data_IF_457928171271
#
_entry.id   IF_457928171271
#
_cell.length_a   1.000
_cell.length_b   1.000
_cell.length_c   1.000
_cell.angle_alpha   90.00
_cell.angle_beta   90.00
_cell.angle_gamma   90.00
#
_symmetry.space_group_name_H-M   'P 1'
#
loop_
_entity.id
_entity.type
_entity.pdbx_description
1 polymer ?
#
# COMPACT_ATOMS: atom_id res chain seq x y z
N UNK A 1 19.47 -3.08 4.09
CA UNK A 1 17.89 -2.72 3.71
C UNK A 1 17.12 -3.01 2.39
N UNK A 2 16.21 -3.90 2.52
CA UNK A 2 15.31 -4.28 1.31
C UNK A 2 14.32 -3.40 1.44
N UNK A 3 13.48 -2.96 0.63
CA UNK A 3 12.31 -2.12 0.18
C UNK A 3 11.54 -2.64 -0.99
N UNK A 4 10.11 -3.08 -0.47
CA UNK A 4 9.14 -3.76 -1.55
C UNK A 4 7.81 -2.36 -1.63
N UNK A 5 7.60 -2.16 -2.79
CA UNK A 5 6.86 -1.27 -3.09
C UNK A 5 5.59 -2.22 -3.47
N UNK A 6 4.17 -2.05 -3.11
CA UNK A 6 3.03 -2.23 -3.77
C UNK A 6 1.84 -1.80 -3.97
N UNK A 7 1.31 -1.26 -4.73
CA UNK A 7 0.48 -0.21 -5.53
C UNK A 7 -0.87 -1.43 -5.43
N UNK A 8 -1.79 -1.04 -4.22
CA UNK A 8 -3.10 -0.82 -4.52
C UNK A 8 -3.79 0.39 -5.24
N UNK A 9 -5.15 -0.19 -5.34
CA UNK A 9 -6.17 1.19 -6.43
C UNK A 9 -6.00 2.52 -5.65
N UNK A 10 -6.06 2.54 -4.32
CA UNK A 10 -6.55 3.66 -3.92
C UNK A 10 -5.07 4.09 -2.90
N UNK A 11 -4.34 3.11 -2.45
CA UNK A 11 -2.93 3.25 -1.41
C UNK A 11 -1.54 2.84 -2.34
N UNK A 12 -0.78 3.18 -1.61
CA UNK A 12 0.93 2.46 -1.36
C UNK A 12 1.17 1.93 -0.11
N UNK A 13 1.00 0.48 -0.47
CA UNK A 13 2.11 0.31 0.47
C UNK A 13 3.71 0.13 0.92
N UNK A 14 4.33 0.79 1.37
CA UNK A 14 6.23 0.48 1.76
C UNK A 14 5.95 -0.91 2.80
N UNK A 15 7.13 -1.32 1.95
CA UNK A 15 7.55 -2.71 3.26
C UNK A 15 9.00 -2.29 3.39
N UNK A 16 9.66 -2.53 4.72
CA UNK A 16 11.20 -2.85 4.67
C UNK A 16 11.63 -3.86 5.58
N UNK A 17 12.55 -4.45 5.20
CA UNK A 17 13.21 -5.30 5.72
C UNK A 17 14.63 -5.56 5.88
N UNK A 18 15.37 -5.05 7.22
CA UNK A 18 16.28 -5.04 7.52
C UNK A 18 17.18 -5.94 8.16
N UNK A 19 18.54 -6.03 8.46
CA UNK A 19 19.43 -7.44 8.95
C UNK A 19 19.46 -6.05 10.65
N UNK A 20 19.71 -5.13 10.73
CA UNK A 20 19.84 -4.42 11.84
C UNK A 20 18.35 -3.92 12.55
N UNK A 21 18.01 -3.48 13.66
CA UNK A 21 17.18 -3.50 13.92
C UNK A 21 17.09 -1.76 13.75
N UNK A 22 15.53 -1.69 13.11
CA UNK A 22 15.79 -0.27 12.49
C UNK A 22 15.21 0.63 13.33
N UNK A 23 15.14 2.00 13.62
CA UNK A 23 14.69 3.33 14.24
C UNK A 23 15.00 3.81 13.28
N UNK A 24 13.68 4.92 12.85
CA UNK A 24 13.60 6.53 12.12
C UNK A 24 12.16 6.39 11.92
N UNK A 25 11.95 7.04 10.53
CA UNK A 25 11.14 7.41 9.92
C UNK A 25 11.03 7.37 8.71
N UNK A 26 9.39 7.43 7.94
CA UNK A 26 8.90 7.10 6.18
C UNK A 26 8.44 8.38 6.50
N UNK A 27 9.37 9.26 5.06
CA UNK A 27 8.53 10.81 5.12
C UNK A 27 8.27 11.42 3.61
N UNK A 28 6.77 10.77 3.36
CA UNK A 28 6.60 11.41 2.04
C UNK A 28 6.39 13.11 1.67
N UNK A 29 6.81 13.08 0.44
CA UNK A 29 7.37 14.71 -0.27
C UNK A 29 6.56 15.02 -1.12
N UNK A 30 5.94 16.38 -1.27
CA UNK A 30 5.51 16.70 -2.44
C UNK A 30 6.54 18.23 -2.22
N UNK A 31 7.70 18.16 -3.05
CA UNK A 31 8.29 19.30 -3.09
C UNK A 31 9.60 19.33 -1.99
N UNK A 32 9.61 20.36 -1.36
CA UNK A 32 9.94 20.20 0.13
C UNK A 32 9.18 20.30 0.99
N UNK A 33 7.91 20.11 1.01
CA UNK A 33 6.85 19.94 2.34
C UNK A 33 7.00 18.39 2.62
N UNK A 34 6.62 18.09 4.03
CA UNK A 34 6.53 16.39 4.21
C UNK A 34 5.21 16.67 4.47
N UNK A 35 4.51 15.58 3.46
CA UNK A 35 3.51 15.22 3.60
C UNK A 35 2.24 14.39 4.26
N UNK A 36 2.84 12.94 4.89
CA UNK A 36 2.89 12.19 5.52
C UNK A 36 3.97 11.69 6.08
N UNK A 37 4.20 11.35 7.67
CA UNK A 37 5.17 11.02 8.20
C UNK A 37 4.70 9.43 8.88
N UNK A 38 5.53 8.53 9.39
CA UNK A 38 5.60 7.27 9.82
C UNK A 38 6.70 7.11 10.41
N UNK A 39 6.43 6.78 12.04
CA UNK A 39 7.61 6.47 12.67
C UNK A 39 7.83 4.92 12.89
N UNK A 40 9.09 4.51 12.95
CA UNK A 40 9.06 2.82 13.09
C UNK A 40 10.29 2.80 14.06
N UNK A 41 10.19 2.45 15.36
CA UNK A 41 10.72 1.84 16.46
C UNK A 41 11.32 0.78 16.38
N UNK A 42 12.62 0.02 16.94
CA UNK A 42 13.02 -1.17 17.08
C UNK A 42 12.38 -2.31 16.23
N UNK A 43 12.38 -2.16 14.69
CA UNK A 43 11.87 -2.85 13.92
C UNK A 43 12.70 -3.77 12.86
N UNK A 44 12.61 -5.18 13.02
CA UNK A 44 13.17 -5.54 11.66
C UNK A 44 12.72 -5.68 10.37
N UNK A 45 11.01 -5.80 10.37
CA UNK A 45 10.36 -5.22 9.26
C UNK A 45 9.28 -4.98 9.93
N UNK A 46 8.73 -3.29 8.77
CA UNK A 46 8.12 -2.61 8.92
C UNK A 46 7.05 -2.26 7.28
N UNK A 47 5.88 -2.42 7.90
CA UNK A 47 5.11 -1.43 6.14
C UNK A 47 4.61 -0.32 6.90
N UNK A 48 4.20 0.48 5.86
CA UNK A 48 3.36 1.65 6.12
C UNK A 48 2.33 1.97 4.66
N UNK A 49 1.39 2.14 4.90
CA UNK A 49 0.39 2.52 4.05
C UNK A 49 0.28 4.20 3.86
N UNK A 50 0.43 4.25 2.55
CA UNK A 50 0.11 5.92 1.95
C UNK A 50 -1.01 6.21 0.99
N UNK A 51 -1.85 6.50 1.26
CA UNK A 51 -2.96 6.83 0.44
C UNK A 51 -2.73 7.77 -0.70
N UNK A 52 -2.98 7.79 -2.19
CA UNK A 52 -2.58 8.43 -3.10
C UNK A 52 -3.62 9.91 -3.09
N UNK A 53 -2.78 10.69 -3.40
CA UNK A 53 -3.31 12.24 -3.48
C UNK A 53 -3.34 13.03 -1.65
N UNK A 54 -3.29 12.37 -0.69
CA UNK A 54 -2.80 12.33 0.67
C UNK A 54 -1.67 12.84 1.12
N UNK A 55 -0.76 12.27 0.76
CA UNK A 55 0.26 11.84 1.28
C UNK A 55 1.30 12.18 0.08
N UNK A 56 0.69 13.15 -0.83
CA UNK A 56 1.98 13.89 -1.67
C UNK A 56 1.92 12.72 -3.04
N UNK A 57 1.86 11.78 -2.80
CA UNK A 57 1.80 10.60 -4.28
C UNK A 57 1.01 11.16 -5.27
N UNK A 58 0.83 11.72 -5.97
CA UNK A 58 -0.05 12.52 -7.26
C UNK A 58 -0.23 11.32 -8.41
N UNK A 59 -1.66 11.78 -9.17
CA UNK A 59 -1.97 10.81 -10.10
C UNK A 59 -1.50 12.07 -11.36
N UNK A 60 -0.78 11.29 -12.18
CA UNK A 60 -0.18 11.52 -13.56
C UNK A 60 -0.99 11.15 -14.88
N UNK A 61 -1.39 11.85 -15.36
CA UNK A 61 -2.09 11.44 -16.56
C UNK A 61 -1.23 11.49 -18.02
N UNK A 62 -0.27 10.66 -18.35
CA UNK A 62 -0.06 10.32 -19.82
C UNK A 62 1.98 9.37 -19.48
N UNK A 63 1.71 8.68 -20.41
CA UNK A 63 0.52 7.89 -21.81
C UNK A 63 -0.30 6.76 -20.62
N UNK A 64 0.29 6.24 -19.60
CA UNK A 64 -0.65 4.99 -18.89
C UNK A 64 -0.63 6.25 -17.26
N UNK A 65 -1.92 6.10 -16.67
CA UNK A 65 -2.02 6.83 -15.56
C UNK A 65 -1.22 6.30 -14.80
N UNK A 66 -0.30 6.91 -13.86
CA UNK A 66 0.59 6.84 -13.02
C UNK A 66 0.38 7.61 -11.46
N UNK A 67 0.61 6.55 -10.37
CA UNK A 67 0.96 7.48 -9.42
C UNK A 67 1.95 7.75 -8.98
N UNK A 68 2.59 9.02 -9.04
CA UNK A 68 4.07 9.22 -8.46
C UNK A 68 4.39 10.16 -7.20
N UNK A 69 5.21 9.37 -6.60
CA UNK A 69 5.57 9.98 -5.37
C UNK A 69 6.95 10.20 -4.52
N UNK A 70 7.56 10.89 -4.19
CA UNK A 70 8.64 10.44 -3.53
C UNK A 70 8.80 10.16 -1.74
N UNK A 71 9.17 9.12 -1.60
CA UNK A 71 9.46 8.88 0.15
C UNK A 71 11.17 9.51 0.95
N UNK A 72 11.42 9.62 1.22
CA UNK A 72 12.61 9.87 2.03
C UNK A 72 12.28 8.49 3.29
N UNK A 73 13.51 8.07 3.77
CA UNK A 73 13.37 6.89 4.70
C UNK A 73 14.56 7.58 5.21
N UNK A 74 14.44 8.14 6.99
CA UNK A 74 15.25 8.34 7.93
C UNK A 74 15.87 7.15 8.67
N UNK A 75 17.32 6.97 9.23
CA UNK A 75 17.75 6.19 10.20
C UNK A 75 18.27 7.34 11.51
N UNK A 76 17.54 7.17 12.23
CA UNK A 76 17.49 7.84 13.59
C UNK A 76 16.76 8.90 13.68
N UNK A 77 16.67 9.50 14.19
CA UNK A 77 16.18 10.82 14.91
C UNK A 77 16.64 12.50 14.50
N UNK A 78 17.49 12.40 13.89
CA UNK A 78 18.44 13.92 13.68
C UNK A 78 17.29 14.13 12.21
N UNK A 79 17.22 15.86 12.39
CA UNK A 79 16.92 16.74 11.11
C UNK A 79 17.42 16.28 9.74
N UNK A 80 18.54 16.58 10.08
CA UNK A 80 20.10 16.91 9.06
C UNK A 80 20.22 15.04 8.12
N UNK A 81 20.23 15.44 6.88
CA UNK A 81 20.24 14.43 6.01
C UNK A 81 22.05 13.61 5.86
N UNK A 82 21.54 12.51 6.16
CA UNK A 82 22.96 11.29 6.60
C UNK A 82 23.17 10.57 5.42
N UNK A 83 24.64 9.76 5.54
CA UNK A 83 24.60 8.36 4.31
C UNK A 83 23.22 7.55 4.30
N UNK A 84 22.70 7.26 5.83
CA UNK A 84 22.18 6.35 5.96
C UNK A 84 21.09 6.49 5.44
N UNK A 85 20.53 7.51 5.25
CA UNK A 85 18.68 8.00 4.74
C UNK A 85 18.97 7.67 3.04
N UNK A 86 17.78 7.28 2.55
CA UNK A 86 17.58 6.76 1.41
C UNK A 86 16.01 7.71 0.96
N UNK A 87 16.17 7.69 -0.18
CA UNK A 87 15.34 8.36 -1.34
C UNK A 87 14.36 7.80 -2.10
N UNK A 88 13.41 7.16 -1.91
CA UNK A 88 12.89 6.37 -2.71
C UNK A 88 12.04 7.23 -3.68
N UNK A 89 12.09 6.69 -5.00
CA UNK A 89 11.11 7.25 -5.95
C UNK A 89 10.23 6.46 -6.36
N UNK A 90 9.23 6.74 -6.61
CA UNK A 90 7.96 6.12 -6.40
C UNK A 90 7.08 5.87 -7.87
N UNK A 91 6.92 5.03 -8.37
CA UNK A 91 5.97 4.79 -10.11
C UNK A 91 5.05 3.75 -9.59
N UNK A 92 3.57 3.83 -9.76
CA UNK A 92 2.86 3.32 -9.39
C UNK A 92 1.93 3.34 -10.50
N UNK A 93 2.14 2.02 -11.64
CA UNK A 93 1.23 2.40 -13.27
C UNK A 93 0.15 1.46 -13.00
N UNK A 94 -0.82 1.69 -13.31
CA UNK A 94 -2.29 1.64 -13.04
C UNK A 94 -3.02 1.26 -14.27
N UNK A 95 -3.63 0.41 -15.07
CA UNK A 95 -4.42 0.24 -15.80
C UNK A 95 -5.66 0.49 -16.10
N UNK A 96 -5.95 1.05 -16.80
CA UNK A 96 -7.25 2.11 -16.97
C UNK A 96 -8.46 1.61 -16.81
N UNK A 97 -8.50 0.13 -16.28
CA UNK A 97 -9.76 -0.79 -16.44
C UNK A 97 -9.37 -0.88 -14.56
N UNK A 98 -8.88 -0.43 -13.94
CA UNK A 98 -8.77 -0.09 -12.44
C UNK A 98 -9.22 0.79 -11.58
N UNK A 99 -9.58 1.86 -12.38
CA UNK A 99 -9.85 3.08 -11.32
C UNK A 99 -11.45 2.82 -10.85
N UNK A 100 -11.21 2.81 -9.81
CA UNK A 100 -12.33 2.52 -8.96
C UNK A 100 -13.39 2.97 -9.09
N UNK A 101 -14.49 2.65 -9.86
CA UNK A 101 -16.12 3.37 -10.20
C UNK A 101 -16.28 3.70 -8.43
N UNK A 102 -16.30 4.48 -8.70
CA UNK A 102 -17.24 5.18 -7.23
C UNK A 102 -18.01 4.06 -6.75
N UNK A 103 -17.58 3.24 -5.40
CA UNK A 103 -18.12 2.53 -4.23
C UNK A 103 -19.52 1.84 -5.48
N UNK A 104 -18.79 0.49 -5.89
CA UNK A 104 -20.23 -0.42 -6.51
C UNK A 104 -19.69 -1.43 -5.20
N UNK A 105 -20.96 -1.24 -4.44
CA UNK A 105 -21.44 -2.47 -3.68
C UNK A 105 -21.82 -3.93 -4.46
N UNK A 106 -20.47 -4.47 -4.49
CA UNK A 106 -21.11 -6.03 -5.14
C UNK A 106 -21.19 -7.16 -3.84
N UNK A 107 -22.61 -7.41 -4.45
CA UNK A 107 -23.60 -7.88 -3.48
C UNK A 107 -23.94 -9.06 -4.65
N UNK A 108 -23.20 -10.26 -4.07
CA UNK A 108 -23.08 -11.51 -4.66
C UNK A 108 -24.17 -12.50 -3.38
N UNK A 109 -25.22 -12.94 -4.41
CA UNK A 109 -26.19 -14.17 -3.71
C UNK A 109 -25.31 -15.61 -4.15
N UNK A 110 -25.31 -16.38 -3.13
CA UNK A 110 -24.95 -17.59 -3.69
C UNK A 110 -25.86 -18.61 -3.56
N UNK A 111 -26.81 -18.70 -3.89
CA UNK A 111 -28.03 -19.66 -3.92
C UNK A 111 -27.32 -21.27 -4.14
N UNK A 112 -27.38 -21.78 -2.99
CA UNK A 112 -26.58 -23.24 -2.39
C UNK A 112 -27.82 -23.88 -2.84
N UNK A 113 -28.00 -24.32 -3.67
CA UNK A 113 -29.07 -25.52 -3.66
C UNK A 113 -28.60 -26.66 -3.15
N UNK A 114 -29.51 -26.89 -2.17
CA UNK A 114 -29.58 -28.27 -0.95
C UNK A 114 -30.36 -29.39 -2.08
N UNK A 115 -29.11 -30.08 -2.40
CA UNK A 115 -29.65 -31.33 -2.81
C UNK A 115 -30.52 -32.46 -1.48
N UNK A 116 -31.84 -32.59 -1.70
CA UNK A 116 -32.77 -33.29 -0.69
C UNK A 116 -32.56 -34.39 -1.17
N UNK A 117 -31.70 -34.85 -0.64
CA UNK A 117 -30.95 -36.18 -0.73
C UNK A 117 -31.87 -37.09 0.43
N UNK A 118 -32.79 -36.76 0.59
CA UNK A 118 -33.63 -38.24 2.11
C UNK A 118 -34.02 -39.63 1.32
N UNK A 119 -32.82 -40.61 1.49
CA UNK A 119 -33.06 -41.37 1.23
C UNK A 119 -33.76 -41.84 2.49
N UNK A 120 -35.37 -42.76 2.45
CA UNK A 120 -35.70 -43.21 3.15
C UNK A 120 -36.26 -44.70 3.12
N UNK A 121 -35.32 -46.00 3.15
CA UNK A 121 -36.57 -47.20 3.34
C UNK A 121 -37.47 -47.23 3.79
N UNK A 122 -38.15 -48.53 3.52
CA UNK A 122 -38.93 -48.82 3.36
C UNK A 122 -40.47 -48.93 4.49
N UNK A 123 -41.54 -49.33 4.07
CA UNK A 123 -42.42 -50.36 4.69
C UNK A 123 -43.92 -50.01 3.67
N UNK A 124 -44.17 -51.23 3.22
CA UNK A 124 -45.33 -51.56 3.40
C UNK A 124 -45.44 -53.13 2.64
#
# INVERSE_FOLDING_TARGET
MHFSLNCKSDSLTLSGKSMKMFDGSFKSRKGTNVMCQTNVTSAYEFNTEMKYGECGVEKKYKPIPSFIGTILVKEGSTDMITIKDKMIQVKCRMHDETEPLATQHLSFQLEVGENNQTNNDNVL
#
